data_IF_950462042155
#
_entry.id   IF_950462042155
#
_cell.length_a   1.000
_cell.length_b   1.000
_cell.length_c   1.000
_cell.angle_alpha   90.00
_cell.angle_beta   90.00
_cell.angle_gamma   90.00
#
_symmetry.space_group_name_H-M   'P 1'
#
loop_
_entity.id
_entity.type
_entity.pdbx_description
1 polymer ?
#
# COMPACT_ATOMS: atom_id res chain seq x y z
N UNK A 1 9.20 13.70 26.01
CA UNK A 1 7.89 14.24 24.70
C UNK A 1 8.10 14.61 23.40
N UNK A 2 9.39 14.96 23.52
CA UNK A 2 10.14 15.59 22.29
C UNK A 2 10.60 14.65 21.45
N UNK A 3 11.04 13.57 21.87
CA UNK A 3 11.71 12.46 21.67
C UNK A 3 10.43 11.48 20.45
N UNK A 4 9.42 11.12 21.16
CA UNK A 4 8.58 10.61 20.51
C UNK A 4 7.80 11.06 19.54
N UNK A 5 7.67 12.55 19.30
CA UNK A 5 6.86 13.34 18.75
C UNK A 5 8.00 12.74 16.94
N UNK A 6 9.32 13.02 17.32
CA UNK A 6 10.79 13.16 16.64
C UNK A 6 10.43 11.59 15.35
N UNK A 7 10.29 10.55 16.66
CA UNK A 7 10.22 9.30 15.70
C UNK A 7 9.04 9.14 15.31
N UNK A 8 7.96 9.55 15.67
CA UNK A 8 6.42 9.57 14.73
C UNK A 8 6.46 10.57 13.36
N UNK A 9 7.63 11.04 13.68
CA UNK A 9 7.67 12.19 12.47
C UNK A 9 8.44 11.94 11.30
N UNK A 10 9.92 10.47 11.91
CA UNK A 10 10.62 10.23 11.03
C UNK A 10 9.93 8.65 10.48
N UNK A 11 9.13 8.15 11.02
CA UNK A 11 8.50 6.94 10.21
C UNK A 11 7.43 7.75 9.54
N UNK A 12 6.44 8.04 9.40
CA UNK A 12 5.64 8.64 8.68
C UNK A 12 6.24 9.42 7.05
N UNK A 13 8.08 10.21 7.31
CA UNK A 13 8.49 10.53 6.41
C UNK A 13 9.09 9.40 5.47
N UNK A 14 9.29 8.18 6.41
CA UNK A 14 9.94 7.04 5.71
C UNK A 14 8.60 6.02 4.58
N UNK A 15 7.64 6.18 5.65
CA UNK A 15 6.50 5.75 4.39
C UNK A 15 5.84 6.18 3.42
N UNK A 16 6.04 7.76 3.66
CA UNK A 16 5.84 8.58 2.15
C UNK A 16 7.02 8.46 1.50
N UNK A 17 7.92 8.51 1.37
CA UNK A 17 9.18 8.04 0.36
C UNK A 17 9.05 6.66 0.12
N UNK A 18 8.42 5.58 0.91
CA UNK A 18 8.06 4.51 -0.30
C UNK A 18 7.13 4.32 -1.28
N UNK A 19 6.23 5.20 -1.30
CA UNK A 19 5.21 5.53 -2.48
C UNK A 19 6.25 6.32 -3.81
N UNK A 20 7.45 6.47 -3.38
CA UNK A 20 7.90 7.67 -4.50
C UNK A 20 9.08 6.70 -5.02
N UNK A 21 9.41 5.27 -4.53
CA UNK A 21 10.67 4.90 -4.44
C UNK A 21 10.70 3.77 -5.73
N UNK A 22 10.95 4.10 -7.09
CA UNK A 22 11.24 3.10 -7.69
C UNK A 22 12.39 2.36 -7.26
N UNK A 23 12.49 1.57 -6.33
CA UNK A 23 13.12 0.67 -5.37
C UNK A 23 14.07 -0.07 -6.72
N UNK A 24 15.17 -0.01 -6.58
CA UNK A 24 16.13 -0.11 -6.66
C UNK A 24 17.20 -0.63 -5.63
N UNK A 25 16.96 -1.75 -4.93
CA UNK A 25 17.39 -2.19 -3.85
C UNK A 25 17.84 -3.36 -4.09
N UNK A 26 18.90 -3.93 -4.09
CA UNK A 26 20.28 -4.96 -4.59
C UNK A 26 19.78 -5.86 -3.24
N UNK A 27 18.44 -6.36 -2.62
CA UNK A 27 18.60 -7.57 -2.04
C UNK A 27 18.59 -8.52 -2.49
N UNK A 28 19.77 -9.80 -2.18
CA UNK A 28 19.94 -10.86 -3.32
C UNK A 28 18.32 -12.23 -2.92
N UNK A 29 18.20 -12.13 -1.72
CA UNK A 29 16.81 -12.88 -1.20
C UNK A 29 14.94 -12.52 -1.86
N UNK A 30 14.78 -11.58 -2.19
CA UNK A 30 13.75 -11.73 -3.14
C UNK A 30 13.66 -10.94 -4.58
N UNK A 31 14.12 -11.54 -6.16
CA UNK A 31 13.82 -10.57 -6.72
C UNK A 31 12.35 -10.30 -7.39
N UNK A 32 11.82 -9.31 -6.73
CA UNK A 32 10.75 -9.23 -7.06
C UNK A 32 10.06 -8.15 -8.56
N UNK A 33 9.41 -8.67 -9.20
CA UNK A 33 9.01 -8.43 -10.49
C UNK A 33 7.33 -7.90 -10.51
N UNK A 34 7.50 -6.61 -11.26
CA UNK A 34 6.13 -5.25 -10.77
C UNK A 34 5.60 -5.50 -12.30
N UNK A 35 4.30 -6.21 -11.92
CA UNK A 35 3.22 -5.85 -13.73
C UNK A 35 2.33 -4.76 -13.15
N UNK A 36 1.90 -3.92 -13.71
CA UNK A 36 1.15 -2.29 -13.62
C UNK A 36 0.68 -2.81 -14.47
N UNK A 37 -0.94 -2.01 -14.31
CA UNK A 37 -1.76 -2.20 -14.53
C UNK A 37 -2.26 -0.82 -15.13
N UNK A 38 -2.35 0.00 -16.00
CA UNK A 38 -2.83 1.05 -16.06
C UNK A 38 -3.80 1.56 -17.03
N UNK A 39 -5.11 2.27 -16.66
CA UNK A 39 -6.03 2.79 -17.12
C UNK A 39 -6.38 4.06 -17.66
N UNK A 40 -6.46 4.99 -18.16
CA UNK A 40 -6.68 6.59 -18.93
C UNK A 40 -5.20 7.42 -18.18
N UNK A 41 -3.97 6.38 -18.07
CA UNK A 41 -2.75 7.32 -17.27
C UNK A 41 -2.88 7.32 -16.14
N UNK A 42 -3.90 6.15 -15.53
CA UNK A 42 -3.62 6.30 -13.69
C UNK A 42 -3.64 4.43 -13.83
N UNK A 43 -2.43 4.29 -12.65
CA UNK A 43 -2.49 2.99 -12.40
C UNK A 43 -3.26 2.27 -11.14
N UNK A 44 -3.95 1.52 -11.75
CA UNK A 44 -5.11 0.65 -11.59
C UNK A 44 -4.97 -0.44 -10.52
N UNK A 45 -3.65 -1.69 -10.75
CA UNK A 45 -3.33 -2.10 -10.18
C UNK A 45 -1.89 -2.76 -10.46
N UNK A 46 -1.41 -3.24 -9.29
CA UNK A 46 0.64 -3.81 -9.36
C UNK A 46 -0.13 -5.38 -8.82
N UNK A 47 0.54 -5.71 -9.54
CA UNK A 47 1.10 -7.19 -8.77
C UNK A 47 2.21 -7.70 -9.11
N UNK A 48 2.52 -8.10 -7.54
CA UNK A 48 4.31 -8.01 -7.06
C UNK A 48 4.43 -10.05 -7.28
N UNK A 49 5.42 -10.32 -7.82
CA UNK A 49 5.94 -12.03 -7.83
C UNK A 49 7.34 -11.93 -7.36
N UNK A 50 7.67 -13.06 -6.42
CA UNK A 50 8.77 -13.49 -6.54
C UNK A 50 9.12 -14.46 -7.23
N UNK A 51 10.04 -13.86 -8.18
CA UNK A 51 11.30 -14.47 -8.95
C UNK A 51 12.22 -15.79 -8.31
N UNK A 52 12.23 -16.67 -8.53
CA UNK A 52 12.89 -18.20 -8.35
C UNK A 52 13.20 -18.83 -9.19
N UNK A 53 14.74 -18.56 -9.75
CA UNK A 53 15.02 -19.48 -10.87
C UNK A 53 14.52 -19.19 -11.89
N UNK A 54 13.74 -17.99 -12.59
CA UNK A 54 12.97 -18.06 -13.77
C UNK A 54 11.67 -18.29 -13.47
N UNK A 55 11.37 -18.92 -12.23
CA UNK A 55 9.80 -19.07 -12.13
C UNK A 55 9.30 -17.72 -11.76
N UNK A 56 8.29 -17.29 -11.90
CA UNK A 56 7.39 -16.05 -11.47
C UNK A 56 5.88 -17.01 -10.23
N UNK A 57 6.05 -16.60 -8.97
CA UNK A 57 5.29 -16.66 -8.13
C UNK A 57 4.35 -15.46 -7.59
N UNK A 58 2.96 -15.59 -7.72
CA UNK A 58 2.41 -14.42 -7.06
C UNK A 58 2.87 -14.26 -5.54
N UNK A 59 2.88 -13.01 -5.29
CA UNK A 59 3.16 -12.59 -3.61
C UNK A 59 2.07 -11.62 -3.44
N UNK A 60 1.88 -10.50 -3.88
CA UNK A 60 1.53 -9.05 -3.27
C UNK A 60 0.81 -8.70 -4.58
N UNK A 61 -0.74 -7.69 -4.67
CA UNK A 61 -1.43 -7.44 -5.13
C UNK A 61 -1.97 -5.97 -4.75
N UNK A 62 -1.79 -4.82 -5.37
CA UNK A 62 -1.99 -3.57 -4.96
C UNK A 62 -3.26 -3.23 -5.94
N UNK A 63 -4.48 -2.71 -5.62
CA UNK A 63 -5.33 -2.36 -6.21
C UNK A 63 -5.60 -0.81 -5.20
N UNK A 64 -6.28 0.05 -6.56
CA UNK A 64 -6.17 1.18 -6.42
C UNK A 64 -7.27 1.98 -7.17
N UNK A 65 -7.84 3.19 -5.95
CA UNK A 65 -9.00 3.66 -6.42
C UNK A 65 -8.28 5.59 -6.61
N UNK A 66 -9.20 5.87 -7.24
CA UNK A 66 -8.82 7.98 -7.55
C UNK A 66 -10.13 8.72 -7.43
N UNK A 67 -10.01 10.18 -7.13
CA UNK A 67 -11.09 10.62 -7.40
C UNK A 67 -11.07 11.44 -8.65
N UNK A 68 -11.85 12.09 -8.97
CA UNK A 68 -12.45 13.28 -9.70
C UNK A 68 -10.76 13.86 -10.35
N UNK A 69 -9.92 14.10 -9.56
CA UNK A 69 -8.98 15.19 -10.18
C UNK A 69 -7.36 13.72 -9.91
N UNK A 70 -7.67 12.45 -9.86
CA UNK A 70 -7.12 11.53 -10.57
C UNK A 70 -5.76 11.85 -9.15
N UNK A 71 -6.19 11.86 -7.98
CA UNK A 71 -5.44 11.43 -6.49
C UNK A 71 -6.37 10.24 -6.01
N UNK A 72 -5.08 9.06 -5.60
CA UNK A 72 -5.37 7.97 -4.92
C UNK A 72 -6.24 8.58 -3.63
N UNK A 73 -7.65 7.59 -3.47
CA UNK A 73 -8.25 7.44 -2.08
C UNK A 73 -8.23 6.70 -1.81
N UNK A 74 -8.15 5.40 -2.23
CA UNK A 74 -7.81 4.04 -1.55
C UNK A 74 -6.80 3.02 -2.03
N UNK A 75 -5.91 2.47 -1.30
CA UNK A 75 -5.27 1.63 -1.87
C UNK A 75 -5.42 0.63 -1.00
N UNK A 76 -5.44 -0.58 -1.77
CA UNK A 76 -5.93 -1.74 -1.14
C UNK A 76 -4.68 -3.11 -1.13
N UNK A 77 -4.19 -3.47 -0.13
CA UNK A 77 -3.44 -4.29 -0.05
C UNK A 77 -4.08 -5.91 -0.19
N UNK A 78 -3.65 -7.02 -0.54
CA UNK A 78 -3.78 -8.71 -0.69
C UNK A 78 -2.59 -9.13 -0.96
N UNK A 79 -2.55 -10.05 -0.60
CA UNK A 79 -1.60 -11.63 -0.18
C UNK A 79 -2.08 -12.72 -1.19
N UNK A 80 -1.34 -13.66 -1.44
CA UNK A 80 -1.55 -14.64 -2.49
C UNK A 80 -1.57 -15.83 -1.30
N UNK A 81 -3.21 -16.14 -1.40
CA UNK A 81 -2.69 -17.53 -0.48
C UNK A 81 -2.88 -18.66 -1.20
N UNK A 82 -1.12 -19.53 -1.73
CA UNK A 82 -1.15 -20.18 -2.90
C UNK A 82 -1.86 -21.71 -2.37
N UNK A 83 -2.13 -21.69 -0.96
CA UNK A 83 -3.03 -23.00 -0.13
C UNK A 83 -4.37 -23.18 -1.31
N UNK A 84 -5.36 -21.98 -1.17
CA UNK A 84 -6.52 -21.86 -1.96
C UNK A 84 -6.16 -20.65 -2.96
N UNK A 85 -5.13 -20.54 -3.85
CA UNK A 85 -5.15 -20.43 -5.12
C UNK A 85 -5.96 -18.97 -5.57
N UNK A 86 -5.86 -18.22 -4.31
CA UNK A 86 -6.77 -16.91 -4.49
C UNK A 86 -5.49 -15.50 -3.64
N UNK A 87 -6.67 -13.92 -4.17
CA UNK A 87 -6.00 -13.30 -3.26
C UNK A 87 -6.78 -13.14 -2.27
N UNK A 88 -6.16 -12.48 -0.64
CA UNK A 88 -6.75 -12.09 0.32
C UNK A 88 -6.50 -11.24 0.76
N UNK A 89 -7.84 -10.29 0.94
CA UNK A 89 -7.53 -9.00 1.53
C UNK A 89 -6.46 -8.69 2.64
N UNK A 90 -5.80 -7.98 3.07
CA UNK A 90 -5.01 -7.95 4.02
C UNK A 90 -4.76 -6.53 4.56
N UNK A 91 -4.92 -5.41 4.09
CA UNK A 91 -4.68 -3.86 4.62
C UNK A 91 -5.12 -2.64 3.70
N UNK A 92 -5.66 -2.06 3.72
CA UNK A 92 -6.61 -0.92 3.24
C UNK A 92 -6.29 0.30 3.75
N UNK A 93 -5.51 1.36 2.53
CA UNK A 93 -5.19 2.73 3.23
C UNK A 93 -6.28 3.44 2.50
N UNK A 94 -6.98 4.59 3.23
CA UNK A 94 -7.72 5.51 2.76
C UNK A 94 -7.35 6.81 2.82
N UNK A 95 -7.51 7.51 1.78
CA UNK A 95 -7.32 9.13 1.73
C UNK A 95 -8.33 10.17 1.63
N UNK A 96 -8.14 10.94 2.70
CA UNK A 96 -8.78 12.27 2.34
C UNK A 96 -8.45 13.19 2.54
N UNK A 97 -8.98 14.45 1.60
CA UNK A 97 -8.39 15.36 1.21
C UNK A 97 -9.39 16.67 1.38
N UNK A 98 -8.53 17.80 2.37
CA UNK A 98 -9.30 19.18 2.64
C UNK A 98 -8.15 20.05 2.51
N UNK A 99 -8.79 20.70 1.71
CA UNK A 99 -8.13 21.97 1.48
C UNK A 99 -6.22 21.40 0.67
N UNK A 100 -5.27 21.98 1.81
CA UNK A 100 -3.95 21.39 1.44
C UNK A 100 -3.67 19.97 2.58
N UNK A 101 -4.59 19.50 3.64
CA UNK A 101 -4.12 18.69 4.33
C UNK A 101 -5.14 17.19 3.68
N UNK A 102 -4.16 16.56 3.91
CA UNK A 102 -4.58 15.13 3.39
C UNK A 102 -4.16 13.75 4.74
N UNK A 103 -5.87 13.49 5.18
CA UNK A 103 -5.70 12.58 5.87
C UNK A 103 -5.74 10.97 5.56
N UNK A 104 -4.51 10.36 6.21
CA UNK A 104 -4.03 8.97 6.01
C UNK A 104 -5.14 8.06 6.87
N UNK A 105 -5.90 7.11 6.78
CA UNK A 105 -6.03 6.45 7.59
C UNK A 105 -6.10 4.99 7.25
N UNK A 106 -5.81 3.97 7.94
CA UNK A 106 -4.98 2.67 7.81
C UNK A 106 -6.04 1.45 8.03
N UNK A 107 -6.25 0.60 7.71
CA UNK A 107 -7.60 -0.67 8.21
C UNK A 107 -6.51 -1.87 7.85
N UNK A 108 -7.18 -2.32 8.60
CA UNK A 108 -6.57 -4.05 8.52
C UNK A 108 -7.86 -4.93 8.20
N UNK A 109 -7.82 -5.80 7.58
CA UNK A 109 -8.43 -7.04 7.10
C UNK A 109 -8.72 -7.77 8.24
N UNK A 110 -10.16 -7.88 8.94
CA UNK A 110 -10.77 -8.95 9.98
C UNK A 110 -11.77 -10.16 9.26
N UNK A 111 -10.94 -10.82 9.43
CA UNK A 111 -11.49 -12.10 8.66
C UNK A 111 -12.82 -12.42 8.78
N UNK A 112 -13.05 -12.61 10.36
CA UNK A 112 -14.36 -13.09 10.87
C UNK A 112 -15.26 -11.47 10.58
N UNK A 113 -15.35 -10.79 10.75
CA UNK A 113 -16.26 -9.27 10.34
C UNK A 113 -16.43 -9.44 8.57
N UNK A 114 -15.15 -9.98 7.89
CA UNK A 114 -15.21 -10.00 6.67
C UNK A 114 -15.13 -8.60 5.49
N UNK A 115 -14.81 -7.61 6.79
CA UNK A 115 -14.78 -5.92 6.61
C UNK A 115 -13.15 -5.91 6.53
N UNK A 116 -12.99 -4.32 6.73
CA UNK A 116 -11.66 -3.46 6.93
C UNK A 116 -11.80 -2.69 7.97
N UNK A 117 -11.40 -2.72 9.39
CA UNK A 117 -11.53 -2.10 10.20
C UNK A 117 -10.22 -0.99 10.72
N UNK A 118 -10.66 0.25 10.76
CA UNK A 118 -10.03 0.99 10.95
C UNK A 118 -8.75 0.92 12.24
N UNK A 119 -7.44 1.20 11.79
CA UNK A 119 -6.52 0.85 13.31
C UNK A 119 -6.47 2.66 13.43
N UNK A 120 -6.84 2.88 14.38
CA UNK A 120 -6.97 4.54 14.59
C UNK A 120 -5.54 5.33 15.17
N UNK A 121 -4.91 4.19 15.63
CA UNK A 121 -3.16 4.47 15.93
C UNK A 121 -2.25 4.93 14.84
N UNK A 122 -2.82 4.59 13.80
CA UNK A 122 -2.18 4.58 12.87
C UNK A 122 -2.76 5.76 11.94
N UNK A 123 -3.42 6.18 12.24
CA UNK A 123 -4.12 7.41 11.53
C UNK A 123 -3.18 8.56 11.78
N UNK A 124 -2.81 9.30 10.16
CA UNK A 124 -1.68 10.43 10.05
C UNK A 124 -2.72 11.51 9.26
N UNK A 125 -2.89 12.98 9.34
CA UNK A 125 -3.22 14.14 8.84
C UNK A 125 -1.97 14.65 8.85
N UNK A 126 -1.78 15.35 7.50
CA UNK A 126 0.00 16.08 6.56
C UNK A 126 -0.28 17.23 5.84
N UNK A 127 0.12 17.90 5.72
CA UNK A 127 -0.17 18.95 4.78
C UNK A 127 0.75 18.89 3.78
N UNK A 128 -0.35 18.80 2.64
CA UNK A 128 1.02 18.51 0.94
C UNK A 128 1.43 19.88 0.90
#
# INVERSE_FOLDING_TARGET
>A
MKAMNFLKSVFVVACIFVANLTISANTPEANLIYNTEEVNGVKMSETVYKMNEGILTNYEKYNYKYNDNKQVIESTLMKWDAARNDWRNHMCIKYSYTGNDVTIEYYKWNKSKKDFILVPEMTVTVQQ
#
